data_IF_943547352592
#
_entry.id   IF_943547352592
#
_cell.length_a   1.000
_cell.length_b   1.000
_cell.length_c   1.000
_cell.angle_alpha   90.00
_cell.angle_beta   90.00
_cell.angle_gamma   90.00
#
_symmetry.space_group_name_H-M   'P 1'
#
loop_
_entity.id
_entity.type
_entity.pdbx_description
1 polymer ?
#
# COMPACT_ATOMS: atom_id res chain seq x y z
N UNK A 1 17.31 -15.66 -28.47
CA UNK A 1 15.37 -15.92 -28.84
C UNK A 1 14.95 -14.71 -28.25
N UNK A 2 13.82 -14.20 -29.19
CA UNK A 2 13.66 -12.99 -28.58
C UNK A 2 12.02 -13.12 -28.35
N UNK A 3 11.80 -12.47 -27.76
CA UNK A 3 10.34 -13.35 -27.13
C UNK A 3 9.81 -12.22 -25.97
N UNK A 4 8.57 -11.94 -25.69
CA UNK A 4 7.96 -11.22 -24.75
C UNK A 4 7.88 -12.20 -23.25
N UNK A 5 7.73 -11.79 -22.30
CA UNK A 5 7.33 -12.00 -20.94
C UNK A 5 6.03 -11.46 -20.50
N UNK A 6 4.88 -11.98 -19.81
CA UNK A 6 3.68 -11.82 -19.29
C UNK A 6 3.48 -11.60 -18.55
N UNK A 7 3.02 -11.45 -17.51
CA UNK A 7 2.09 -11.48 -16.20
C UNK A 7 0.42 -12.86 -15.97
N UNK A 8 0.49 -13.20 -15.02
CA UNK A 8 -0.56 -14.27 -14.81
C UNK A 8 -1.60 -13.32 -15.00
N UNK A 9 -2.00 -12.24 -14.95
CA UNK A 9 -3.55 -11.38 -15.17
C UNK A 9 -3.48 -11.14 -16.50
N UNK A 10 -2.23 -10.79 -17.30
CA UNK A 10 -2.34 -11.05 -18.91
C UNK A 10 -3.17 -12.25 -19.32
N UNK A 11 -1.83 -13.48 -19.04
CA UNK A 11 -2.58 -15.01 -19.04
C UNK A 11 -4.12 -15.26 -19.38
N UNK A 12 -4.34 -14.95 -17.85
CA UNK A 12 -5.71 -15.14 -17.58
C UNK A 12 -6.77 -14.44 -18.08
N UNK A 13 -6.48 -12.65 -18.59
CA UNK A 13 -7.42 -12.73 -19.20
C UNK A 13 -7.38 -12.29 -20.90
N UNK A 14 -6.25 -12.90 -21.36
CA UNK A 14 -6.19 -12.79 -22.99
C UNK A 14 -6.29 -14.35 -23.66
N UNK A 15 -5.87 -15.03 -23.00
CA UNK A 15 -5.85 -16.89 -22.65
C UNK A 15 -7.07 -17.47 -22.16
N UNK A 16 -7.95 -16.88 -20.91
CA UNK A 16 -8.44 -18.15 -21.28
C UNK A 16 -9.00 -18.92 -20.58
N UNK A 17 -7.29 -19.68 -20.53
CA UNK A 17 -6.93 -21.05 -20.31
C UNK A 17 -6.58 -21.81 -22.00
N UNK A 18 -6.74 -21.38 -22.56
CA UNK A 18 -5.42 -21.51 -23.59
C UNK A 18 -3.85 -21.44 -23.36
N UNK A 19 -3.41 -22.48 -24.02
CA UNK A 19 -1.68 -22.22 -23.80
C UNK A 19 -0.56 -20.71 -24.44
N UNK A 20 -0.36 -19.83 -23.41
CA UNK A 20 0.21 -18.98 -23.86
C UNK A 20 1.51 -18.76 -24.47
N UNK A 21 1.69 -20.44 -24.47
CA UNK A 21 3.57 -20.15 -25.08
C UNK A 21 3.14 -20.86 -26.85
N UNK A 22 2.01 -21.13 -26.90
CA UNK A 22 2.00 -21.49 -28.64
C UNK A 22 1.33 -20.67 -29.08
N UNK A 23 1.07 -18.93 -28.57
CA UNK A 23 0.44 -17.95 -29.34
C UNK A 23 1.65 -17.05 -29.40
N UNK A 24 1.53 -16.07 -30.20
CA UNK A 24 2.25 -14.87 -30.48
C UNK A 24 1.59 -13.68 -30.57
N UNK A 25 2.29 -12.60 -29.52
CA UNK A 25 1.84 -11.31 -29.19
C UNK A 25 2.69 -9.94 -30.44
N UNK A 26 1.28 -8.93 -30.22
CA UNK A 26 2.45 -8.03 -30.99
C UNK A 26 1.90 -6.74 -30.13
N UNK A 27 2.74 -6.10 -29.91
CA UNK A 27 2.91 -4.76 -28.55
C UNK A 27 3.08 -3.33 -29.32
N UNK A 28 2.06 -2.58 -29.98
CA UNK A 28 2.40 -1.23 -30.32
C UNK A 28 3.60 -0.29 -29.54
N UNK A 29 4.90 -0.67 -30.18
CA UNK A 29 5.34 0.15 -29.62
C UNK A 29 6.56 0.43 -30.51
N UNK A 30 6.93 0.25 -31.65
CA UNK A 30 7.46 0.02 -32.60
C UNK A 30 6.70 0.16 -34.02
N UNK A 31 7.49 1.10 -34.87
CA UNK A 31 7.14 1.60 -36.22
C UNK A 31 6.38 -0.06 -37.13
N UNK A 32 7.25 -1.16 -36.70
CA UNK A 32 7.42 -2.46 -37.27
C UNK A 32 6.46 -3.57 -36.60
N UNK A 33 6.09 -3.06 -35.63
CA UNK A 33 5.84 -3.91 -34.34
C UNK A 33 5.16 -5.69 -34.50
N UNK A 34 6.27 -6.29 -34.54
CA UNK A 34 6.73 -7.77 -35.23
C UNK A 34 5.60 -8.38 -33.84
N UNK A 35 5.55 -9.36 -34.01
CA UNK A 35 4.77 -10.30 -33.79
C UNK A 35 5.41 -12.13 -33.45
N UNK A 36 5.78 -11.36 -32.38
CA UNK A 36 7.06 -12.05 -31.35
C UNK A 36 6.21 -13.66 -29.77
N UNK A 37 6.92 -14.54 -30.05
CA UNK A 37 6.16 -15.87 -29.30
C UNK A 37 6.21 -15.40 -27.64
N UNK A 38 5.40 -15.76 -26.46
CA UNK A 38 5.47 -15.60 -25.17
C UNK A 38 6.40 -16.61 -24.99
N UNK A 39 7.37 -16.30 -24.36
CA UNK A 39 8.53 -17.47 -23.90
C UNK A 39 8.33 -17.36 -22.59
N UNK A 40 7.51 -16.45 -21.69
CA UNK A 40 7.42 -16.78 -20.18
C UNK A 40 6.33 -16.18 -19.33
N UNK A 41 6.12 -16.56 -18.29
CA UNK A 41 4.53 -15.95 -17.19
C UNK A 41 5.06 -15.87 -16.09
N UNK A 42 5.20 -14.81 -15.50
CA UNK A 42 5.61 -14.17 -14.31
C UNK A 42 4.33 -13.44 -13.19
N UNK A 43 4.85 -14.17 -12.16
CA UNK A 43 3.82 -13.70 -10.82
C UNK A 43 3.19 -12.01 -11.12
N UNK A 44 2.26 -11.71 -10.57
CA UNK A 44 1.41 -10.94 -10.65
C UNK A 44 2.44 -9.53 -9.93
N UNK A 45 2.45 -8.35 -10.15
CA UNK A 45 3.17 -7.29 -9.87
C UNK A 45 2.12 -6.18 -9.66
N UNK A 46 2.20 -5.20 -8.63
CA UNK A 46 1.26 -4.08 -8.03
C UNK A 46 1.96 -3.48 -8.94
N UNK A 47 1.77 -2.26 -9.75
CA UNK A 47 2.04 -1.33 -10.62
C UNK A 47 1.38 -0.45 -10.01
N UNK A 48 1.73 0.72 -9.26
CA UNK A 48 1.34 1.54 -9.12
C UNK A 48 0.47 2.33 -7.66
N UNK A 49 -0.05 1.21 -7.46
CA UNK A 49 -1.07 1.40 -6.08
C UNK A 49 -1.06 -0.42 -5.78
N UNK A 50 -0.63 -0.42 -4.03
CA UNK A 50 -0.77 -1.85 -3.54
C UNK A 50 -2.52 -2.09 -3.78
N UNK A 51 -3.14 -1.31 -3.54
CA UNK A 51 -4.55 -1.62 -3.69
C UNK A 51 -5.32 -1.57 -5.16
N UNK A 52 -4.59 -1.28 -6.47
CA UNK A 52 -5.28 -1.37 -7.42
C UNK A 52 -5.01 -3.04 -7.87
N UNK A 53 -5.90 -3.91 -8.51
CA UNK A 53 -5.90 -4.80 -8.95
C UNK A 53 -4.59 -4.70 -10.21
N UNK A 54 -4.05 -6.19 -9.89
CA UNK A 54 -3.02 -6.40 -10.90
C UNK A 54 -3.28 -6.11 -12.12
N UNK A 55 -2.75 -5.65 -13.22
CA UNK A 55 -2.90 -4.75 -14.61
C UNK A 55 -2.13 -6.25 -15.74
N UNK A 56 -3.01 -6.09 -16.34
CA UNK A 56 -2.22 -7.08 -17.59
C UNK A 56 -0.48 -6.23 -18.27
N UNK A 57 0.66 -6.94 -17.74
CA UNK A 57 1.66 -5.93 -18.27
C UNK A 57 2.17 -7.28 -19.12
N UNK A 58 2.99 -6.83 -20.10
CA UNK A 58 4.24 -6.90 -20.96
C UNK A 58 5.01 -6.68 -20.83
N UNK A 59 6.38 -7.56 -20.29
CA UNK A 59 7.90 -7.26 -20.16
C UNK A 59 8.22 -8.19 -21.40
N UNK A 60 9.49 -6.88 -21.86
CA UNK A 60 10.41 -7.05 -23.25
C UNK A 60 11.51 -6.82 -22.57
N UNK A 61 12.94 -6.82 -23.12
CA UNK A 61 14.09 -6.25 -23.64
C UNK A 61 14.52 -4.88 -24.00
N UNK A 62 15.02 -3.97 -23.32
CA UNK A 62 15.05 -2.48 -23.35
C UNK A 62 15.93 -2.34 -24.57
N UNK A 63 17.15 -3.37 -25.11
CA UNK A 63 18.19 -3.34 -25.84
C UNK A 63 17.24 -3.20 -27.36
N UNK A 64 16.12 -3.52 -27.59
CA UNK A 64 15.06 -3.51 -29.19
C UNK A 64 14.22 -1.97 -29.17
N UNK A 65 14.46 -1.23 -27.79
CA UNK A 65 13.66 0.11 -27.81
C UNK A 65 13.89 1.16 -28.88
N UNK A 66 13.20 1.93 -28.87
CA UNK A 66 13.36 3.45 -29.41
C UNK A 66 13.76 4.29 -28.75
N UNK A 67 13.44 4.36 -27.32
CA UNK A 67 13.37 5.37 -26.28
C UNK A 67 14.98 5.26 -25.65
N UNK A 68 15.07 6.33 -25.12
CA UNK A 68 16.42 7.00 -24.71
C UNK A 68 16.44 7.38 -23.30
N UNK A 69 15.38 6.74 -23.07
CA UNK A 69 14.65 6.99 -20.91
C UNK A 69 15.00 5.39 -20.95
N UNK A 70 15.88 5.27 -19.54
CA UNK A 70 15.67 4.39 -18.81
C UNK A 70 15.67 4.51 -17.55
N UNK A 71 14.93 3.65 -16.91
CA UNK A 71 15.06 3.51 -15.68
C UNK A 71 16.12 2.06 -14.64
N UNK A 72 17.20 2.35 -14.45
CA UNK A 72 17.80 1.37 -13.64
C UNK A 72 17.76 1.31 -12.62
N UNK A 73 17.93 -0.17 -11.78
CA UNK A 73 17.10 -0.90 -10.83
C UNK A 73 18.64 -1.25 -10.40
N UNK A 74 19.02 -1.17 -9.35
CA UNK A 74 20.31 -1.65 -9.04
C UNK A 74 19.66 -2.38 -7.49
N UNK A 75 20.45 -4.01 -7.21
CA UNK A 75 19.73 -4.63 -5.85
C UNK A 75 21.46 -4.86 -5.15
N UNK A 76 21.20 -4.68 -3.65
CA UNK A 76 22.83 -5.05 -2.93
C UNK A 76 22.12 -4.62 -1.42
N UNK A 77 23.18 -5.14 -0.66
CA UNK A 77 22.70 -4.81 0.29
C UNK A 77 22.66 -3.70 1.40
N UNK A 78 23.27 -2.68 0.52
CA UNK A 78 23.49 -1.02 1.07
C UNK A 78 22.92 -0.48 0.04
N UNK A 79 21.64 0.10 -0.66
CA UNK A 79 21.12 0.58 -1.71
C UNK A 79 21.66 1.96 -1.46
N UNK A 80 22.09 2.70 -0.58
CA UNK A 80 22.28 4.03 -1.02
C UNK A 80 23.83 4.27 -0.75
N UNK A 81 24.96 3.08 -0.36
CA UNK A 81 26.21 2.82 -0.90
C UNK A 81 26.34 2.88 -2.90
N UNK A 82 25.19 2.65 -3.33
CA UNK A 82 25.77 2.32 -4.47
C UNK A 82 25.34 3.98 -5.61
N UNK A 83 24.79 4.54 -4.89
CA UNK A 83 24.34 5.77 -5.43
C UNK A 83 25.64 6.74 -6.52
N UNK A 84 26.42 6.62 -5.73
CA UNK A 84 27.87 7.26 -6.32
C UNK A 84 28.51 6.41 -7.01
N UNK A 85 28.73 5.45 -6.69
CA UNK A 85 29.60 4.48 -7.58
C UNK A 85 28.87 4.22 -9.27
N UNK A 86 27.43 3.82 -9.24
CA UNK A 86 26.56 3.87 -10.35
C UNK A 86 26.52 5.28 -11.37
N UNK A 87 26.17 6.20 -10.45
CA UNK A 87 26.53 7.49 -11.33
C UNK A 87 27.64 7.53 -11.87
N UNK A 88 28.86 7.33 -10.99
CA UNK A 88 30.16 7.61 -12.07
C UNK A 88 30.25 6.56 -13.04
N UNK A 89 29.68 5.72 -12.69
CA UNK A 89 30.13 4.62 -13.95
C UNK A 89 29.32 5.29 -15.13
N UNK A 90 28.04 5.46 -14.80
CA UNK A 90 27.05 6.10 -15.57
C UNK A 90 27.62 7.32 -16.56
N UNK A 91 28.38 8.10 -15.54
CA UNK A 91 28.87 9.33 -16.59
C UNK A 91 29.97 9.30 -17.07
N UNK A 92 31.04 7.97 -17.14
CA UNK A 92 32.44 7.25 -17.36
C UNK A 92 31.98 6.97 -18.68
N UNK A 93 30.38 6.60 -19.38
CA UNK A 93 29.71 6.28 -20.58
C UNK A 93 29.62 7.37 -20.96
N UNK A 94 28.47 8.01 -20.40
CA UNK A 94 27.97 9.43 -21.26
C UNK A 94 27.89 10.41 -20.24
N UNK A 95 29.09 11.77 -20.23
CA UNK A 95 29.06 12.27 -19.16
C UNK A 95 27.98 13.61 -19.70
N UNK A 96 26.93 13.56 -20.47
CA UNK A 96 25.43 13.86 -20.51
C UNK A 96 24.49 13.47 -20.46
N UNK A 97 24.60 12.36 -19.96
CA UNK A 97 23.59 11.77 -19.21
C UNK A 97 23.14 11.99 -17.70
N UNK A 98 21.84 12.61 -18.03
CA UNK A 98 20.68 13.02 -16.90
C UNK A 98 20.24 12.05 -15.62
N UNK A 99 21.47 11.95 -14.78
CA UNK A 99 20.48 10.59 -13.94
C UNK A 99 19.76 11.65 -12.88
N UNK A 100 18.27 11.15 -12.63
CA UNK A 100 17.28 11.93 -11.98
C UNK A 100 16.95 10.91 -11.44
N UNK A 101 15.95 11.46 -10.57
CA UNK A 101 15.13 10.29 -8.85
C UNK A 101 15.84 9.39 -8.85
N UNK A 102 17.00 9.42 -8.47
CA UNK A 102 17.78 8.24 -7.66
C UNK A 102 17.20 8.31 -5.99
N UNK A 103 16.38 7.25 -5.82
CA UNK A 103 15.69 6.66 -4.59
C UNK A 103 15.74 5.19 -4.52
N UNK A 104 15.73 5.16 -3.40
CA UNK A 104 15.62 3.31 -3.00
C UNK A 104 14.16 3.08 -2.96
N UNK A 105 14.33 1.90 -2.79
CA UNK A 105 12.97 0.89 -3.17
C UNK A 105 11.68 1.31 -1.80
N UNK A 106 13.04 1.32 -0.93
CA UNK A 106 12.49 2.32 0.37
C UNK A 106 11.53 3.21 1.11
N UNK A 107 12.46 4.03 0.05
CA UNK A 107 11.74 5.31 0.14
C UNK A 107 10.73 5.62 -0.97
N UNK A 108 10.92 5.25 -2.04
CA UNK A 108 9.84 5.26 -2.68
C UNK A 108 8.08 4.20 -2.15
N UNK A 109 8.50 3.70 -1.68
CA UNK A 109 7.31 2.89 -0.86
C UNK A 109 6.39 3.82 0.42
N UNK A 110 7.63 4.49 1.52
CA UNK A 110 7.42 4.96 2.31
C UNK A 110 6.50 6.24 1.58
N UNK A 111 6.76 7.04 0.74
CA UNK A 111 6.56 8.07 -0.08
C UNK A 111 4.84 7.73 -0.93
N UNK A 112 4.61 6.32 -1.53
CA UNK A 112 3.55 5.68 -2.26
C UNK A 112 2.64 5.72 -1.08
N UNK A 113 2.52 5.18 0.25
CA UNK A 113 2.06 4.79 1.64
C UNK A 113 1.97 6.44 2.33
N UNK A 114 2.40 7.69 2.16
CA UNK A 114 2.37 9.00 3.03
C UNK A 114 0.95 9.28 2.79
N UNK A 115 0.07 9.22 1.17
CA UNK A 115 -1.45 9.86 1.85
C UNK A 115 -2.04 9.00 2.94
N UNK A 116 -2.11 7.38 2.66
CA UNK A 116 -2.93 6.78 3.33
C UNK A 116 -2.67 7.02 4.86
N UNK A 117 -1.34 7.09 5.45
CA UNK A 117 -0.84 7.57 6.19
C UNK A 117 -1.66 8.76 7.20
N UNK A 118 -1.18 10.04 6.25
CA UNK A 118 -2.20 10.97 7.05
C UNK A 118 -3.98 11.08 6.49
N UNK A 119 -4.89 9.91 5.74
CA UNK A 119 -5.56 9.78 6.26
C UNK A 119 -6.27 8.97 7.11
N UNK A 120 -5.51 7.67 7.85
CA UNK A 120 -5.56 7.25 8.96
C UNK A 120 -5.17 8.33 10.49
N UNK A 121 -4.20 9.18 10.25
CA UNK A 121 -4.31 9.56 11.42
C UNK A 121 -5.41 10.94 11.46
N UNK A 122 -5.77 11.24 10.58
CA UNK A 122 -7.11 11.79 10.46
C UNK A 122 -8.08 11.20 11.09
N UNK A 123 -8.80 10.12 10.83
CA UNK A 123 -9.30 8.93 10.82
C UNK A 123 -9.22 8.11 12.29
N UNK A 124 -8.32 8.06 12.83
CA UNK A 124 -7.30 8.15 13.98
C UNK A 124 -7.96 9.03 15.30
N UNK A 125 -7.66 10.33 14.39
CA UNK A 125 -7.76 11.64 15.73
C UNK A 125 -9.23 11.80 16.14
N UNK A 126 -10.36 11.78 14.67
CA UNK A 126 -11.40 11.94 14.85
C UNK A 126 -12.21 11.11 15.57
N UNK A 127 -11.79 9.67 15.28
CA UNK A 127 -12.27 8.46 16.45
C UNK A 127 -11.96 8.27 17.94
N UNK A 128 -10.88 9.14 17.98
CA UNK A 128 -10.20 9.09 19.23
C UNK A 128 -11.36 10.21 20.00
N UNK A 129 -11.18 11.43 19.17
CA UNK A 129 -11.90 12.56 19.75
C UNK A 129 -13.60 11.63 20.48
N UNK A 130 -13.93 11.39 19.23
CA UNK A 130 -15.54 11.12 19.32
C UNK A 130 -15.84 10.14 20.54
N UNK A 131 -14.77 9.23 20.85
CA UNK A 131 -14.48 7.98 21.66
C UNK A 131 -14.65 9.18 22.87
N UNK A 132 -13.83 10.21 23.41
CA UNK A 132 -13.89 10.75 24.82
C UNK A 132 -14.85 11.89 24.83
N UNK A 133 -15.47 11.82 24.04
CA UNK A 133 -16.90 12.63 24.24
C UNK A 133 -18.04 11.71 24.41
N UNK A 134 -18.23 10.59 24.11
CA UNK A 134 -19.34 9.41 24.15
C UNK A 134 -18.63 9.06 25.31
N UNK A 135 -17.34 9.02 26.02
CA UNK A 135 -17.22 8.49 27.31
C UNK A 135 -17.71 9.53 28.63
N UNK A 136 -17.50 10.90 27.94
CA UNK A 136 -17.99 11.97 28.65
C UNK A 136 -19.61 12.34 29.15
N UNK A 137 -20.17 11.82 27.65
CA UNK A 137 -21.51 12.00 27.63
C UNK A 137 -21.80 10.78 28.78
N UNK A 138 -21.47 9.44 28.71
CA UNK A 138 -21.94 8.32 29.56
C UNK A 138 -21.46 8.49 30.75
N UNK A 139 -20.07 9.22 31.01
CA UNK A 139 -20.04 9.79 33.08
C UNK A 139 -21.09 10.74 32.78
N UNK A 140 -21.62 11.95 32.38
CA UNK A 140 -22.78 12.84 32.41
C UNK A 140 -23.83 12.46 33.01
N UNK A 141 -24.48 11.17 31.76
CA UNK A 141 -25.91 10.36 32.37
C UNK A 141 -25.64 9.58 33.40
N UNK A 142 -24.72 8.76 33.40
CA UNK A 142 -24.61 8.10 35.08
C UNK A 142 -24.46 8.80 35.87
N UNK A 143 -23.87 10.13 36.29
CA UNK A 143 -23.78 11.02 37.53
C UNK A 143 -24.99 11.11 37.60
N UNK A 144 -26.52 11.57 36.70
CA UNK A 144 -27.57 12.28 36.50
C UNK A 144 -28.28 11.23 37.59
N UNK A 145 -28.14 9.69 36.87
CA UNK A 145 -29.11 8.67 37.43
C UNK A 145 -28.82 8.36 38.86
N UNK A 146 -27.59 8.31 39.20
CA UNK A 146 -27.00 8.55 40.45
C UNK A 146 -27.60 9.39 41.30
N UNK A 147 -27.59 10.59 40.61
CA UNK A 147 -28.12 11.65 41.67
C UNK A 147 -29.66 11.50 41.58
N UNK A 148 -30.18 11.79 40.67
CA UNK A 148 -31.96 10.62 40.99
C UNK A 148 -32.45 9.80 42.14
N UNK A 149 -31.37 8.82 41.99
CA UNK A 149 -31.54 7.58 43.05
C UNK A 149 -30.74 7.98 44.49
N UNK A 150 -30.25 9.05 44.86
CA UNK A 150 -29.53 9.38 45.59
C UNK A 150 -30.43 9.29 47.06
N UNK A 151 -31.78 9.78 47.09
CA UNK A 151 -32.70 9.25 47.69
C UNK A 151 -32.89 7.60 48.30
N UNK A 152 -33.29 6.73 47.12
CA UNK A 152 -33.30 5.43 47.18
C UNK A 152 -31.78 4.89 47.87
N UNK A 153 -31.13 5.53 47.81
CA UNK A 153 -29.52 5.10 48.35
C UNK A 153 -29.46 5.11 49.55
N UNK A 154 -30.07 6.41 50.06
CA UNK A 154 -29.90 6.91 51.24
C UNK A 154 -31.15 6.22 52.43
N UNK A 155 -31.81 5.79 51.99
CA UNK A 155 -32.93 5.08 52.59
C UNK A 155 -32.49 3.61 52.77
N UNK A 156 -31.77 2.92 51.58
CA UNK A 156 -31.11 1.78 51.79
C UNK A 156 -29.75 1.41 53.19
N UNK A 157 -29.30 2.78 53.00
CA UNK A 157 -28.07 2.84 53.84
C UNK A 157 -27.87 2.86 55.41
N UNK A 158 -29.63 3.71 55.63
CA UNK A 158 -30.05 4.06 56.90
C UNK A 158 -30.81 2.25 57.66
N UNK A 159 -31.42 1.58 56.19
CA UNK A 159 -31.71 0.21 56.72
C UNK A 159 -30.36 -1.13 56.28
N UNK A 160 -29.28 -0.55 56.96
CA UNK A 160 -27.76 -1.06 56.91
C UNK A 160 -27.44 -1.88 55.82
N UNK A 161 -27.49 -1.75 54.48
CA UNK A 161 -27.03 -1.69 53.56
C UNK A 161 -25.24 -1.47 53.33
N UNK A 162 -24.52 -2.62 53.71
CA UNK A 162 -23.41 -2.06 52.98
C UNK A 162 -22.58 -1.43 51.67
N UNK A 163 -22.06 -0.82 51.56
CA UNK A 163 -21.32 0.10 51.01
C UNK A 163 -21.11 -0.85 49.30
N UNK A 164 -20.50 -1.90 49.18
CA UNK A 164 -19.81 -2.74 48.41
C UNK A 164 -20.86 -3.39 47.81
N UNK A 165 -21.93 -3.51 48.59
CA UNK A 165 -23.57 -4.25 48.25
C UNK A 165 -24.28 -2.86 46.79
N UNK A 166 -23.77 -1.49 47.18
CA UNK A 166 -24.75 -0.52 46.66
C UNK A 166 -23.68 -0.32 45.17
N UNK A 167 -22.38 0.14 45.49
CA UNK A 167 -21.46 0.09 44.10
C UNK A 167 -21.40 -1.12 43.17
N UNK A 168 -22.06 -1.99 43.51
CA UNK A 168 -22.21 -3.09 42.49
C UNK A 168 -23.38 -3.25 41.66
N UNK A 169 -24.87 -2.82 42.74
CA UNK A 169 -25.63 -2.45 41.99
C UNK A 169 -25.74 -1.57 40.99
N UNK A 170 -25.36 -0.76 40.68
CA UNK A 170 -24.89 0.65 39.78
C UNK A 170 -24.24 -0.01 38.37
N UNK A 171 -23.69 -0.96 38.53
CA UNK A 171 -23.72 -1.06 36.77
C UNK A 171 -24.59 -2.55 36.29
#
# INVERSE_FOLDING_TARGET
MAGFVVNETFARTYFSGRDPFASSISVWMMADNPYLPIIGVVGDVSEGSVRAAPQPTVFYSHGRMPWSTMTLFVRGRQPESFVRPVTAALHELDPTLVVSNVRTIESALAESLARERISALISTSFGAGGLLLAALGLYGLLTYLVAERTKDIGIRIALGARLARITGSVV
#
